data_IF_522789181730
#
_entry.id   IF_522789181730
#
_cell.length_a   1.000
_cell.length_b   1.000
_cell.length_c   1.000
_cell.angle_alpha   90.00
_cell.angle_beta   90.00
_cell.angle_gamma   90.00
#
_symmetry.space_group_name_H-M   'P 1'
#
loop_
_entity.id
_entity.type
_entity.pdbx_description
1 polymer ?
#
# COMPACT_ATOMS: atom_id res chain seq x y z
N UNK A 1 6.01 -5.57 8.72
CA UNK A 1 6.10 -6.39 7.47
C UNK A 1 7.70 -7.09 7.29
N UNK A 2 8.12 -8.28 6.43
CA UNK A 2 9.37 -8.15 6.29
C UNK A 2 9.74 -8.00 4.96
N UNK A 3 10.84 -8.10 4.84
CA UNK A 3 11.56 -7.43 3.45
C UNK A 3 11.10 -8.75 1.99
N UNK A 4 11.01 -10.04 2.64
CA UNK A 4 10.28 -10.88 1.71
C UNK A 4 8.94 -10.93 1.02
N UNK A 5 7.76 -10.80 1.92
CA UNK A 5 6.68 -10.18 2.03
C UNK A 5 6.78 -8.87 1.12
N UNK A 6 7.35 -7.75 1.36
CA UNK A 6 7.82 -6.71 0.43
C UNK A 6 7.56 -7.23 -0.78
N UNK A 7 8.67 -7.57 -1.09
CA UNK A 7 8.93 -7.82 -2.57
C UNK A 7 7.80 -8.62 -3.49
N UNK A 8 7.62 -9.86 -2.54
CA UNK A 8 6.36 -10.32 -3.33
C UNK A 8 5.01 -9.65 -3.87
N UNK A 9 4.69 -8.52 -2.65
CA UNK A 9 3.67 -7.29 -2.76
C UNK A 9 4.16 -6.18 -3.73
N UNK A 10 5.35 -5.71 -3.82
CA UNK A 10 5.87 -4.94 -5.26
C UNK A 10 5.34 -5.49 -6.52
N UNK A 11 5.45 -6.95 -6.46
CA UNK A 11 5.27 -7.75 -7.90
C UNK A 11 3.57 -7.72 -8.24
N UNK A 12 2.98 -7.62 -7.23
CA UNK A 12 1.74 -7.24 -7.22
C UNK A 12 1.20 -5.90 -7.68
N UNK A 13 1.39 -4.66 -6.84
CA UNK A 13 1.36 -3.21 -7.53
C UNK A 13 1.71 -2.86 -8.54
N UNK A 14 2.85 -3.75 -9.02
CA UNK A 14 3.50 -3.10 -10.65
C UNK A 14 2.56 -3.56 -11.58
N UNK A 15 1.68 -4.65 -11.48
CA UNK A 15 0.52 -5.35 -12.65
C UNK A 15 0.00 -3.98 -13.21
N UNK A 16 -0.01 -4.32 -14.56
CA UNK A 16 -0.46 -3.29 -15.46
C UNK A 16 -1.55 -2.76 -15.24
N UNK A 17 -2.53 -3.42 -14.63
CA UNK A 17 -4.20 -3.32 -14.16
C UNK A 17 -4.33 -2.61 -13.12
N UNK A 18 -3.30 -2.51 -12.32
CA UNK A 18 -3.07 -2.37 -10.86
C UNK A 18 -3.17 -3.12 -10.12
N UNK A 19 -3.19 -2.89 -8.48
CA UNK A 19 -3.26 -3.69 -7.52
C UNK A 19 -4.66 -4.16 -7.68
N UNK A 20 -4.78 -5.71 -7.57
CA UNK A 20 -6.19 -6.28 -7.28
C UNK A 20 -6.54 -6.32 -5.43
N UNK A 21 -7.74 -5.30 -4.86
CA UNK A 21 -7.37 -5.79 -3.03
C UNK A 21 -7.60 -7.03 -2.84
N UNK A 22 -8.67 -7.63 -3.46
CA UNK A 22 -8.91 -9.08 -3.28
C UNK A 22 -7.91 -9.68 -3.45
N UNK A 23 -7.22 -10.07 -4.14
CA UNK A 23 -5.81 -10.79 -4.46
C UNK A 23 -4.74 -10.39 -3.56
N UNK A 24 -4.58 -8.75 -3.05
CA UNK A 24 -3.78 -8.95 -1.64
C UNK A 24 -4.05 -9.00 -0.77
N UNK A 25 -5.23 -9.27 -0.16
CA UNK A 25 -5.59 -9.75 0.98
C UNK A 25 -6.28 -10.99 1.13
N UNK A 26 -6.21 -11.72 -0.10
CA UNK A 26 -5.85 -13.37 -0.28
C UNK A 26 -4.56 -13.96 0.20
N UNK A 27 -3.22 -13.20 -0.55
CA UNK A 27 -2.07 -13.50 -0.64
C UNK A 27 -0.85 -12.55 0.56
N UNK A 28 -2.20 -11.71 1.74
CA UNK A 28 -1.23 -11.26 2.91
C UNK A 28 -2.24 -11.28 3.91
N UNK A 29 -2.78 -12.21 3.76
CA UNK A 29 -4.30 -12.21 5.28
C UNK A 29 -4.27 -11.53 6.56
N UNK A 30 -2.80 -11.38 6.85
CA UNK A 30 -2.13 -10.54 7.94
C UNK A 30 -1.83 -8.71 7.76
N UNK A 31 -2.14 -8.18 6.78
CA UNK A 31 -1.70 -7.04 6.36
C UNK A 31 -3.02 -7.00 6.24
N UNK A 32 -3.52 -5.21 6.36
CA UNK A 32 -4.53 -4.34 6.29
C UNK A 32 -4.18 -3.71 4.72
N UNK A 33 -5.46 -3.82 4.00
CA UNK A 33 -5.01 -2.88 3.34
C UNK A 33 -6.45 -2.21 2.44
N UNK A 34 -5.95 -0.48 2.09
CA UNK A 34 -6.72 0.15 2.20
C UNK A 34 -6.30 0.69 0.71
N UNK A 35 -7.59 1.15 0.00
CA UNK A 35 -7.65 1.96 -1.42
C UNK A 35 -8.11 3.41 -1.29
N UNK A 36 -7.86 3.83 -1.97
CA UNK A 36 -8.09 5.63 -1.79
C UNK A 36 -8.11 6.28 -3.27
N UNK A 37 -8.00 7.17 -3.28
CA UNK A 37 -7.75 8.19 -4.36
C UNK A 37 -5.97 9.01 -4.52
N UNK A 38 -5.34 9.31 -5.48
CA UNK A 38 -4.07 10.18 -5.04
C UNK A 38 -4.45 11.26 -4.78
N UNK A 39 -5.85 11.67 -5.34
CA UNK A 39 -6.24 13.45 -4.70
C UNK A 39 -6.15 13.10 -2.95
N UNK A 40 -6.69 12.31 -2.63
CA UNK A 40 -7.19 12.18 -0.94
C UNK A 40 -5.63 12.48 0.14
N UNK A 41 -4.66 11.48 -0.88
CA UNK A 41 -3.38 12.09 -0.37
C UNK A 41 -2.22 13.18 -0.66
N UNK A 42 -2.55 13.64 -1.31
CA UNK A 42 -1.84 15.00 -1.98
C UNK A 42 -0.82 15.53 -1.55
N UNK A 43 -1.37 15.67 0.10
CA UNK A 43 -0.55 16.16 0.94
C UNK A 43 0.68 15.22 2.04
N UNK A 44 0.37 13.93 1.22
CA UNK A 44 1.21 12.56 2.09
C UNK A 44 2.25 12.05 0.72
N UNK A 45 3.76 11.90 1.66
CA UNK A 45 4.79 11.52 0.93
C UNK A 45 4.69 9.67 0.76
N UNK A 46 4.62 9.62 -0.55
CA UNK A 46 4.37 8.40 -0.42
C UNK A 46 5.86 7.82 -0.28
N UNK A 47 5.56 6.03 0.47
CA UNK A 47 6.56 5.38 0.76
C UNK A 47 7.33 4.74 -1.09
N UNK A 48 6.52 4.66 -1.83
CA UNK A 48 6.51 4.22 -3.40
C UNK A 48 5.85 4.69 -4.27
N UNK A 49 6.20 5.20 -5.51
CA UNK A 49 5.18 5.40 -6.25
C UNK A 49 5.77 4.34 -7.71
N UNK A 50 4.38 3.99 -7.88
CA UNK A 50 4.30 3.30 -9.22
C UNK A 50 3.29 3.83 -10.73
N UNK A 51 3.60 3.55 -11.73
CA UNK A 51 3.18 4.19 -12.93
C UNK A 51 1.52 4.57 -12.71
N UNK A 52 0.73 3.85 -11.91
CA UNK A 52 -0.56 3.84 -10.95
C UNK A 52 -1.21 4.36 -10.28
N UNK A 53 -0.12 4.04 -9.26
CA UNK A 53 -0.44 3.91 -8.26
C UNK A 53 0.44 4.63 -7.18
N UNK A 54 0.13 5.10 -6.09
CA UNK A 54 1.03 5.62 -5.18
C UNK A 54 0.62 5.03 -3.67
N UNK A 55 1.82 4.64 -3.05
CA UNK A 55 2.11 3.29 -2.16
C UNK A 55 2.35 4.02 -0.73
N UNK A 56 1.83 3.83 0.08
CA UNK A 56 1.88 3.91 1.70
C UNK A 56 1.95 3.05 2.06
N UNK A 57 2.58 2.87 3.32
CA UNK A 57 3.09 1.55 4.71
C UNK A 57 1.74 2.35 5.60
N UNK A 58 1.18 1.62 6.37
CA UNK A 58 0.54 2.02 7.18
C UNK A 58 0.78 1.23 8.42
N UNK A 59 0.63 1.52 9.92
CA UNK A 59 1.27 1.39 11.22
C UNK A 59 -0.45 1.33 11.83
N UNK A 60 -0.91 0.00 11.68
CA UNK A 60 -1.98 0.20 12.91
C UNK A 60 -1.87 -0.75 14.16
N UNK A 61 -0.53 -0.77 15.01
CA UNK A 61 -0.18 -1.22 16.19
C UNK A 61 -0.75 -0.80 17.50
N UNK A 62 -1.12 0.51 17.41
CA UNK A 62 -2.02 1.56 17.97
C UNK A 62 -3.41 1.51 18.22
N UNK A 63 -4.05 2.84 18.68
CA UNK A 63 -5.51 2.93 18.58
C UNK A 63 -5.97 3.48 17.58
N UNK A 64 -5.11 3.92 16.68
CA UNK A 64 -5.01 4.76 15.27
C UNK A 64 -4.27 4.57 13.98
N UNK A 65 -4.69 4.39 12.94
CA UNK A 65 -3.85 4.01 12.37
C UNK A 65 -2.71 4.62 11.43
N UNK A 66 -1.78 5.00 11.62
CA UNK A 66 -0.89 5.55 10.93
C UNK A 66 0.20 5.69 9.92
N UNK A 67 0.72 6.97 9.43
CA UNK A 67 1.21 6.23 8.29
C UNK A 67 2.81 6.39 8.73
N UNK A 68 3.65 5.33 7.72
CA UNK A 68 5.12 5.39 8.52
C UNK A 68 5.99 5.24 7.35
N UNK A 69 7.15 5.34 7.51
CA UNK A 69 8.25 5.13 6.56
C UNK A 69 9.00 3.43 6.66
N UNK A 70 8.73 3.07 8.12
CA UNK A 70 9.60 1.87 8.06
C UNK A 70 8.52 0.62 8.09
N UNK A 71 9.41 -0.04 7.32
CA UNK A 71 8.23 -1.58 6.51
C UNK A 71 8.38 -2.48 7.94
N UNK A 72 9.25 -2.38 8.78
CA UNK A 72 9.42 -3.32 10.13
C UNK A 72 8.20 -3.58 10.84
N UNK A 73 7.73 -2.11 11.28
CA UNK A 73 6.61 -1.24 11.74
C UNK A 73 5.19 -1.44 10.91
N UNK A 74 4.99 -1.26 9.93
CA UNK A 74 3.98 -1.61 8.93
C UNK A 74 3.59 -3.02 9.08
N UNK A 75 2.07 -3.21 9.41
CA UNK A 75 1.23 -3.63 9.29
C UNK A 75 -0.54 -3.92 8.16
N UNK A 76 0.11 -2.20 7.62
CA UNK A 76 -0.62 -2.15 6.19
C UNK A 76 -0.33 -1.73 5.16
N UNK A 77 -0.86 -1.62 3.61
CA UNK A 77 -0.46 -1.20 2.79
C UNK A 77 -1.90 -0.22 2.15
N UNK A 78 -1.34 1.63 2.23
CA UNK A 78 -2.74 2.15 1.45
C UNK A 78 -2.44 2.27 0.14
N UNK A 79 -3.19 2.40 -1.23
CA UNK A 79 -3.10 2.35 -2.29
C UNK A 79 -3.83 3.15 -2.98
N UNK A 80 -2.76 4.77 -3.19
CA UNK A 80 -3.56 5.98 -3.70
C UNK A 80 -4.01 5.68 -5.27
N UNK A 81 -4.53 4.92 -5.91
CA UNK A 81 -4.98 5.30 -7.30
C UNK A 81 -5.25 6.37 -7.57
N UNK A 82 -3.94 6.47 -8.85
CA UNK A 82 -4.52 7.78 -9.82
C UNK A 82 -4.56 7.53 -11.08
N UNK A 83 -6.11 8.35 -11.18
CA UNK A 83 -6.90 8.49 -12.45
C UNK A 83 -6.18 8.49 -13.33
N UNK A 84 -6.17 7.35 -14.18
CA UNK A 84 -5.72 7.13 -15.51
C UNK A 84 -6.96 8.50 -16.63
N UNK A 85 -5.97 9.67 -16.87
CA UNK A 85 -6.73 10.57 -17.33
C UNK A 85 -6.65 10.00 -18.99
#
# INVERSE_FOLDING_TARGET
MNESDWARLQVLLDAEDGPSLPALRRDFPGLAFVRCDALDMAGSRPFRVTPTTDVYLMDGRDHCVSLTPDLGAATGVLIAARERS
#
